data_IF_721598283010
#
_entry.id   IF_721598283010
#
_cell.length_a   1.000
_cell.length_b   1.000
_cell.length_c   1.000
_cell.angle_alpha   90.00
_cell.angle_beta   90.00
_cell.angle_gamma   90.00
#
_symmetry.space_group_name_H-M   'P 1'
#
loop_
_entity.id
_entity.type
_entity.pdbx_description
1 polymer ?
#
# COMPACT_ATOMS: atom_id res chain seq x y z
N UNK A 1 -26.29 4.57 29.35
CA UNK A 1 -24.56 4.79 29.30
C UNK A 1 -25.30 6.60 30.37
N UNK A 2 -25.78 6.63 31.13
CA UNK A 2 -26.53 8.25 31.25
C UNK A 2 -25.29 8.84 32.28
N UNK A 3 -24.43 8.23 32.75
CA UNK A 3 -23.30 9.03 34.30
C UNK A 3 -22.49 9.73 33.28
N UNK A 4 -21.88 10.58 33.41
CA UNK A 4 -21.07 11.90 32.97
C UNK A 4 -19.78 11.05 32.72
N UNK A 5 -18.74 10.68 33.78
CA UNK A 5 -18.25 9.54 33.52
C UNK A 5 -17.79 9.04 32.72
N UNK A 6 -19.10 8.07 32.28
CA UNK A 6 -18.96 6.95 31.60
C UNK A 6 -19.13 7.26 30.03
N UNK A 7 -19.66 8.73 30.12
CA UNK A 7 -19.79 9.45 28.35
C UNK A 7 -18.25 9.42 28.11
N UNK A 8 -17.28 10.08 28.55
CA UNK A 8 -15.68 9.87 27.85
C UNK A 8 -15.12 8.52 28.05
N UNK A 9 -15.87 7.49 28.32
CA UNK A 9 -15.41 6.04 28.18
C UNK A 9 -16.06 5.87 26.81
N UNK A 10 -17.17 5.47 26.80
CA UNK A 10 -17.91 5.85 25.40
C UNK A 10 -17.53 6.52 24.59
N UNK A 11 -17.22 8.09 24.40
CA UNK A 11 -16.43 8.40 23.49
C UNK A 11 -14.63 7.99 23.11
N UNK A 12 -14.21 7.67 24.01
CA UNK A 12 -12.99 6.82 23.63
C UNK A 12 -13.40 5.48 23.09
N UNK A 13 -14.36 4.36 23.73
CA UNK A 13 -14.24 3.66 22.70
C UNK A 13 -14.73 3.49 21.55
N UNK A 14 -15.91 4.59 20.86
CA UNK A 14 -16.54 4.76 19.80
C UNK A 14 -15.29 5.37 18.84
N UNK A 15 -14.94 6.31 19.30
CA UNK A 15 -13.43 6.81 18.43
C UNK A 15 -12.19 5.27 17.67
N UNK A 16 -11.73 4.85 19.07
CA UNK A 16 -11.22 3.29 18.71
C UNK A 16 -11.64 2.37 17.76
N UNK A 17 -13.64 2.33 18.08
CA UNK A 17 -14.03 1.12 16.83
C UNK A 17 -13.90 1.60 16.18
N UNK A 18 -14.22 3.00 16.06
CA UNK A 18 -14.52 3.58 14.69
C UNK A 18 -13.09 3.31 13.22
N UNK A 19 -11.95 4.20 14.41
CA UNK A 19 -10.92 3.93 13.73
C UNK A 19 -10.40 2.55 13.20
N UNK A 20 -10.26 1.80 13.78
CA UNK A 20 -10.29 0.11 13.80
C UNK A 20 -10.97 -0.05 12.17
N UNK A 21 -12.36 0.25 12.43
CA UNK A 21 -13.29 -0.15 11.39
C UNK A 21 -13.02 0.45 10.16
N UNK A 22 -12.63 1.90 10.31
CA UNK A 22 -12.27 2.59 9.06
C UNK A 22 -11.03 2.37 8.30
N UNK A 23 -9.83 1.87 9.00
CA UNK A 23 -8.69 1.43 8.97
C UNK A 23 -9.12 -0.23 7.87
N UNK A 24 -9.51 -1.56 8.45
CA UNK A 24 -9.64 -2.74 8.24
C UNK A 24 -10.64 -2.31 7.12
N UNK A 25 -11.83 -1.62 6.40
CA UNK A 25 -12.21 -1.38 5.13
C UNK A 25 -11.58 -0.62 4.02
N UNK A 26 -10.28 0.45 4.67
CA UNK A 26 -9.71 1.03 3.77
C UNK A 26 -8.46 -0.23 3.34
N UNK A 27 -7.63 -1.10 4.03
CA UNK A 27 -7.20 -2.64 3.61
C UNK A 27 -7.79 -2.85 2.65
N UNK A 28 -9.21 -3.58 2.90
CA UNK A 28 -9.94 -4.26 1.68
C UNK A 28 -10.13 -3.00 0.46
N UNK A 29 -10.60 -2.26 0.77
CA UNK A 29 -11.03 -1.42 -0.29
C UNK A 29 -9.64 -1.04 -1.42
N UNK A 30 -8.26 -0.98 -0.57
CA UNK A 30 -7.37 -1.07 -1.09
C UNK A 30 -6.87 -2.51 -2.28
N UNK A 31 -7.12 -3.53 -1.48
CA UNK A 31 -6.18 -4.88 -2.10
C UNK A 31 -7.70 -5.34 -3.74
N UNK A 32 -8.99 -4.64 -3.29
CA UNK A 32 -9.74 -4.70 -4.42
C UNK A 32 -9.81 -3.34 -5.79
N UNK A 33 -8.70 -2.27 -5.54
CA UNK A 33 -8.20 -1.30 -5.98
C UNK A 33 -9.54 -0.24 -6.08
N UNK A 34 -9.81 -0.19 -5.32
CA UNK A 34 -10.62 1.03 -5.33
C UNK A 34 -10.95 2.08 -4.18
N UNK A 35 -10.87 3.27 -5.50
CA UNK A 35 -9.92 4.37 -5.63
C UNK A 35 -10.41 5.58 -4.42
N UNK A 36 -11.89 5.92 -4.42
CA UNK A 36 -12.43 7.02 -3.24
C UNK A 36 -12.97 6.15 -2.14
N UNK A 37 -13.66 5.12 -2.13
CA UNK A 37 -13.77 4.40 -1.01
C UNK A 37 -12.63 4.63 -0.12
N UNK A 38 -11.46 3.90 -0.62
CA UNK A 38 -10.07 3.87 -0.02
C UNK A 38 -9.22 5.11 0.53
N UNK A 39 -10.07 5.93 -0.35
CA UNK A 39 -9.52 7.39 0.35
C UNK A 39 -10.50 8.12 1.39
N UNK A 40 -11.56 7.62 1.19
CA UNK A 40 -12.33 8.19 1.83
C UNK A 40 -12.36 7.85 3.73
N UNK A 41 -12.53 6.53 3.88
CA UNK A 41 -11.84 5.95 4.63
C UNK A 41 -10.38 5.73 5.57
N UNK A 42 -9.01 6.35 4.62
CA UNK A 42 -8.22 6.62 4.68
C UNK A 42 -8.08 7.87 5.75
N UNK A 43 -8.62 8.96 5.19
CA UNK A 43 -9.03 10.43 5.31
C UNK A 43 -9.75 10.30 6.85
N UNK A 44 -10.73 9.70 6.95
CA UNK A 44 -11.45 9.53 7.80
C UNK A 44 -10.74 8.93 8.94
N UNK A 45 -10.21 8.15 9.31
CA UNK A 45 -9.15 7.71 10.08
C UNK A 45 -7.97 8.67 10.44
N UNK A 46 -7.64 9.10 9.63
CA UNK A 46 -6.45 10.11 9.82
C UNK A 46 -7.23 11.28 10.81
N UNK A 47 -8.51 11.88 10.30
CA UNK A 47 -8.34 13.10 11.22
C UNK A 47 -9.16 12.47 12.70
N UNK A 48 -9.60 11.47 12.85
CA UNK A 48 -9.93 10.52 14.14
C UNK A 48 -8.87 10.85 14.97
N UNK A 49 -7.51 9.96 14.25
CA UNK A 49 -6.64 9.81 15.18
C UNK A 49 -5.59 10.46 15.38
N UNK A 50 -5.68 12.13 14.30
CA UNK A 50 -4.76 13.12 14.84
C UNK A 50 -5.62 13.56 16.11
N UNK A 51 -7.19 13.99 16.18
CA UNK A 51 -7.94 14.43 16.75
C UNK A 51 -7.43 13.79 18.19
N UNK A 52 -7.50 12.45 18.26
CA UNK A 52 -7.18 11.82 19.42
C UNK A 52 -5.73 11.97 19.77
N UNK A 53 -4.93 12.04 18.86
CA UNK A 53 -3.88 12.34 19.31
C UNK A 53 -3.49 14.07 19.98
N UNK A 54 -3.99 14.51 20.06
CA UNK A 54 -4.58 16.06 20.31
C UNK A 54 -4.99 15.96 21.39
N UNK A 55 -5.68 15.13 22.23
CA UNK A 55 -6.42 14.95 23.37
C UNK A 55 -5.37 14.41 24.25
N UNK A 56 -4.56 13.09 24.01
CA UNK A 56 -3.32 13.62 24.86
C UNK A 56 -2.36 14.30 25.10
N UNK A 57 -2.01 15.21 24.29
CA UNK A 57 -0.98 15.96 24.68
C UNK A 57 -1.35 17.13 25.51
N UNK A 58 -2.83 17.67 25.13
CA UNK A 58 -3.54 18.78 25.83
C UNK A 58 -3.47 18.18 27.59
N UNK A 59 -3.97 16.71 27.59
CA UNK A 59 -4.11 15.94 29.28
C UNK A 59 -2.69 16.23 29.79
N UNK A 60 -1.56 16.16 28.73
CA UNK A 60 -0.34 15.88 29.08
C UNK A 60 0.40 17.90 29.84
N UNK A 61 0.04 19.11 28.94
CA UNK A 61 -0.02 19.93 29.66
C UNK A 61 -0.84 20.16 30.69
N UNK A 62 -2.00 20.08 30.34
CA UNK A 62 -2.65 20.20 32.21
C UNK A 62 -1.95 19.89 33.16
N UNK A 63 -1.55 18.49 33.24
CA UNK A 63 -0.89 17.87 34.57
C UNK A 63 0.30 18.31 35.09
N UNK A 64 0.69 19.16 33.76
CA UNK A 64 1.98 20.02 33.68
C UNK A 64 1.86 21.07 35.19
N UNK A 65 0.80 22.00 34.65
CA UNK A 65 0.26 22.72 34.90
C UNK A 65 -0.28 23.28 36.43
N UNK A 66 -0.58 21.85 37.09
CA UNK A 66 -1.00 21.33 38.13
C UNK A 66 -0.55 21.04 39.39
N UNK A 67 0.96 20.62 38.89
CA UNK A 67 2.22 20.12 39.94
C UNK A 67 3.27 20.11 39.86
N UNK A 68 3.60 21.73 40.47
CA UNK A 68 4.86 22.32 39.89
C UNK A 68 6.14 21.52 40.21
N UNK A 69 6.78 21.16 38.77
CA UNK A 69 8.12 20.76 38.27
C UNK A 69 8.85 19.78 38.96
N UNK A 70 8.11 18.37 38.64
CA UNK A 70 8.79 17.64 38.94
C UNK A 70 8.64 16.68 37.23
N UNK A 71 9.78 16.10 36.67
CA UNK A 71 9.79 15.38 35.54
C UNK A 71 8.90 14.31 35.75
N UNK A 72 7.35 14.23 35.65
CA UNK A 72 6.97 12.98 35.72
C UNK A 72 7.24 12.36 34.33
N UNK A 73 7.65 10.91 34.07
CA UNK A 73 8.15 10.61 33.08
C UNK A 73 6.94 10.49 32.11
N UNK A 74 7.09 11.15 30.73
CA UNK A 74 5.90 11.38 30.23
C UNK A 74 5.29 10.18 29.68
N UNK A 75 3.74 10.60 30.07
CA UNK A 75 2.98 9.21 29.91
C UNK A 75 3.03 9.05 28.29
N UNK A 76 3.01 8.19 28.19
CA UNK A 76 3.29 7.31 27.01
C UNK A 76 1.94 7.04 26.36
N UNK A 77 1.91 7.24 24.91
CA UNK A 77 0.13 7.16 24.17
C UNK A 77 -0.05 5.54 24.26
N UNK A 78 -1.06 4.76 24.56
CA UNK A 78 -1.53 3.67 24.52
C UNK A 78 -0.67 2.80 23.51
N UNK A 79 -0.41 1.54 23.37
CA UNK A 79 0.28 0.67 22.79
C UNK A 79 -0.63 0.20 21.67
N UNK A 80 -1.96 0.35 21.64
CA UNK A 80 -2.95 0.36 20.77
C UNK A 80 -3.26 1.64 20.07
N UNK A 81 -3.33 2.97 20.60
CA UNK A 81 -3.37 3.78 19.64
C UNK A 81 -1.52 4.53 18.89
N UNK A 82 -0.44 3.70 19.76
CA UNK A 82 0.69 4.04 18.47
C UNK A 82 0.51 3.08 17.18
N UNK A 83 -0.27 1.69 17.57
CA UNK A 83 -0.44 0.15 16.30
C UNK A 83 -1.32 1.14 15.73
N UNK A 84 -2.50 1.82 15.59
CA UNK A 84 -3.27 2.34 15.07
C UNK A 84 -2.41 2.97 14.19
N UNK A 85 -1.70 4.15 14.48
CA UNK A 85 -1.37 5.34 13.86
C UNK A 85 -0.10 4.77 12.56
N UNK A 86 0.51 3.22 13.28
CA UNK A 86 1.61 2.66 12.43
C UNK A 86 0.82 2.07 11.09
N UNK A 87 -0.17 1.07 11.55
CA UNK A 87 -1.13 0.68 10.48
C UNK A 87 -2.03 1.63 9.90
N UNK A 88 -2.14 2.87 9.83
CA UNK A 88 -2.58 4.08 9.11
C UNK A 88 -1.25 4.50 8.16
N UNK A 89 -0.12 4.52 8.57
CA UNK A 89 0.86 4.66 8.17
C UNK A 89 1.46 3.65 6.96
N UNK A 90 1.42 2.88 7.07
CA UNK A 90 1.24 1.66 6.52
C UNK A 90 0.52 1.33 5.09
N UNK A 91 -0.94 1.50 5.24
CA UNK A 91 -2.08 1.85 4.46
C UNK A 91 -2.09 3.55 3.60
N UNK A 92 -1.57 4.10 4.12
CA UNK A 92 -1.19 5.15 3.36
C UNK A 92 0.15 5.06 2.40
N UNK A 93 1.07 4.74 3.00
CA UNK A 93 1.96 4.00 1.92
C UNK A 93 1.44 2.99 0.85
N UNK A 94 0.62 2.24 1.11
CA UNK A 94 0.31 1.40 -0.15
C UNK A 94 -0.37 1.77 -1.00
N UNK A 95 -1.79 2.70 -0.50
CA UNK A 95 -2.82 3.52 -1.29
C UNK A 95 -2.14 4.43 -1.87
N UNK A 96 -0.85 5.36 -1.13
CA UNK A 96 -0.21 6.49 -2.47
C UNK A 96 0.72 5.47 -3.58
N UNK A 97 1.09 4.42 -3.43
CA UNK A 97 1.85 3.53 -4.37
C UNK A 97 0.60 2.97 -5.06
N UNK A 98 -0.31 2.06 -4.68
CA UNK A 98 -1.00 1.62 -5.74
C UNK A 98 -2.62 2.68 -6.75
N UNK A 99 -2.29 4.13 -6.16
CA UNK A 99 -3.40 5.03 -6.96
C UNK A 99 -2.47 6.03 -7.18
N UNK A 100 -0.90 5.96 -7.62
CA UNK A 100 0.20 7.15 -7.77
C UNK A 100 -0.40 7.57 -8.76
N UNK A 101 -0.94 7.02 -10.11
CA UNK A 101 -1.17 7.41 -10.91
C UNK A 101 -2.93 8.18 -10.86
N UNK A 102 -3.35 7.75 -10.53
CA UNK A 102 -4.66 8.39 -10.31
C UNK A 102 -4.34 10.09 -9.04
N UNK A 103 -3.61 9.57 -8.03
CA UNK A 103 -3.22 10.98 -7.33
C UNK A 103 -2.31 12.06 -8.08
N UNK A 104 -0.98 11.45 -9.42
CA UNK A 104 -0.45 12.32 -9.60
C UNK A 104 -1.17 13.09 -10.51
N UNK A 105 -2.78 12.72 -11.55
CA UNK A 105 -3.15 13.65 -12.17
C UNK A 105 -3.63 14.26 -11.68
N UNK A 106 -4.19 14.08 -10.16
CA UNK A 106 -5.20 15.02 -9.53
C UNK A 106 -4.53 16.25 -9.01
N UNK A 107 -3.26 16.16 -8.72
CA UNK A 107 -2.26 16.90 -7.58
C UNK A 107 -0.86 17.17 -8.50
N UNK A 108 -0.55 18.15 -7.87
CA UNK A 108 0.81 18.68 -8.17
C UNK A 108 2.14 17.95 -8.36
N UNK A 109 3.11 17.85 -9.18
CA UNK A 109 4.59 17.43 -8.56
C UNK A 109 5.06 17.47 -7.62
N UNK A 110 4.45 19.08 -7.16
CA UNK A 110 5.46 19.28 -5.88
C UNK A 110 4.68 18.40 -4.31
N UNK A 111 3.26 17.99 -4.48
CA UNK A 111 2.20 18.20 -3.31
C UNK A 111 2.48 16.32 -3.50
N UNK A 112 2.42 15.93 -4.65
CA UNK A 112 3.16 14.55 -4.71
C UNK A 112 4.15 13.72 -4.23
N UNK A 113 4.80 14.72 -4.67
CA UNK A 113 6.57 14.73 -3.81
C UNK A 113 6.77 14.55 -2.50
N UNK A 114 5.96 15.72 -1.98
CA UNK A 114 5.26 16.18 -0.44
C UNK A 114 4.19 14.96 0.19
N UNK A 115 3.72 14.08 -0.59
CA UNK A 115 2.83 12.72 -0.30
C UNK A 115 3.88 11.26 0.08
N UNK A 116 4.45 11.11 -1.06
CA UNK A 116 5.80 10.38 -0.87
C UNK A 116 6.97 10.27 0.11
N UNK A 117 7.11 11.81 0.33
CA UNK A 117 8.27 12.10 1.19
C UNK A 117 7.77 11.49 2.53
N UNK A 118 6.53 11.30 2.74
CA UNK A 118 5.88 11.13 4.33
C UNK A 118 5.27 9.99 4.35
N UNK A 119 5.55 9.25 3.02
CA UNK A 119 5.02 7.96 3.13
C UNK A 119 6.44 7.12 3.46
N UNK A 120 6.13 5.80 4.80
CA UNK A 120 6.57 4.97 5.15
C UNK A 120 6.25 3.48 5.08
N UNK A 121 6.82 2.93 4.29
CA UNK A 121 8.46 2.75 2.94
C UNK A 121 7.60 3.58 2.19
N UNK A 122 8.67 4.86 1.31
CA UNK A 122 8.52 5.25 0.08
C UNK A 122 8.61 4.08 -1.06
N UNK A 123 7.37 3.67 -1.39
CA UNK A 123 7.57 2.49 -2.46
C UNK A 123 7.99 3.04 -3.66
N UNK A 124 7.87 4.55 -4.33
CA UNK A 124 7.86 4.61 -5.64
C UNK A 124 9.25 5.31 -5.49
N UNK A 125 9.98 6.32 -4.59
CA UNK A 125 11.12 6.29 -4.67
C UNK A 125 12.07 4.52 -4.46
N UNK A 126 11.91 4.04 -3.44
CA UNK A 126 12.50 2.81 -3.57
C UNK A 126 12.64 1.71 -5.13
N UNK A 127 11.27 2.19 -5.63
CA UNK A 127 11.81 1.14 -7.43
C UNK A 127 12.57 2.24 -8.01
N UNK A 128 12.18 3.61 -8.11
CA UNK A 128 12.90 4.40 -9.00
C UNK A 128 14.06 4.18 -8.43
N UNK A 129 15.14 3.84 -7.39
CA UNK A 129 16.34 4.12 -6.53
C UNK A 129 16.42 2.44 -7.63
N UNK A 130 15.61 1.56 -7.77
CA UNK A 130 16.26 0.41 -7.83
C UNK A 130 16.71 0.03 -9.53
N UNK A 131 15.48 0.62 -10.19
CA UNK A 131 15.67 0.96 -11.37
C UNK A 131 16.70 1.64 -11.89
N UNK A 132 17.42 2.64 -11.19
CA UNK A 132 18.23 3.58 -11.51
C UNK A 132 19.55 3.00 -11.45
N UNK A 133 19.40 1.51 -9.96
CA UNK A 133 20.67 0.82 -9.80
C UNK A 133 21.03 -0.19 -10.35
N UNK A 134 19.95 -0.88 -11.37
CA UNK A 134 20.66 -1.90 -12.06
C UNK A 134 20.12 -1.98 -13.36
N UNK A 135 19.88 -1.32 -13.56
CA UNK A 135 19.19 -0.96 -15.20
C UNK A 135 18.17 -1.61 -15.28
N UNK A 136 16.73 -1.39 -14.54
CA UNK A 136 15.58 -2.48 -14.97
C UNK A 136 15.22 -1.42 -15.77
N UNK A 137 14.71 -1.99 -17.28
CA UNK A 137 13.98 -1.18 -18.06
C UNK A 137 12.31 -0.68 -17.55
N UNK A 138 11.61 -1.69 -16.85
CA UNK A 138 10.52 -1.52 -16.37
C UNK A 138 10.10 -2.26 -14.95
N UNK A 139 9.70 -1.47 -13.94
CA UNK A 139 8.87 -2.17 -13.14
C UNK A 139 7.43 -1.70 -13.03
N UNK A 140 6.85 -2.79 -12.97
CA UNK A 140 5.19 -2.25 -13.05
C UNK A 140 4.69 -3.04 -12.08
N UNK A 141 3.75 -2.42 -11.44
CA UNK A 141 3.01 -3.48 -10.54
C UNK A 141 1.26 -3.84 -11.80
N UNK A 142 0.96 -4.89 -11.56
CA UNK A 142 -0.21 -5.17 -12.73
C UNK A 142 -1.54 -5.77 -12.14
N UNK A 143 -2.61 -5.49 -12.10
CA UNK A 143 -4.10 -5.45 -11.18
C UNK A 143 -4.34 -6.86 -12.35
N UNK A 144 -5.37 -7.72 -11.57
CA UNK A 144 -5.63 -8.84 -11.80
C UNK A 144 -7.07 -8.75 -11.69
N UNK A 145 -7.79 -7.94 -13.04
CA UNK A 145 -9.26 -8.16 -13.08
C UNK A 145 -10.17 -9.24 -13.21
N UNK A 146 -9.72 -10.48 -13.34
CA UNK A 146 -10.70 -11.64 -13.82
C UNK A 146 -11.61 -11.54 -12.67
N UNK A 147 -13.00 -11.92 -12.92
CA UNK A 147 -13.65 -12.00 -12.50
C UNK A 147 -14.48 -10.41 -11.44
N UNK A 148 -14.03 -9.52 -12.07
CA UNK A 148 -14.22 -8.59 -11.48
C UNK A 148 -15.44 -7.67 -11.98
N UNK A 149 -16.61 -7.78 -11.77
CA UNK A 149 -17.65 -7.31 -12.95
C UNK A 149 -17.31 -5.53 -12.43
N UNK A 150 -17.38 -4.89 -11.41
CA UNK A 150 -17.46 -3.47 -11.06
C UNK A 150 -16.11 -2.87 -11.37
N UNK A 151 -15.33 -3.52 -11.91
CA UNK A 151 -13.83 -3.02 -12.36
C UNK A 151 -14.36 -1.77 -13.19
N UNK A 152 -13.79 -0.33 -12.65
CA UNK A 152 -14.52 1.08 -13.59
C UNK A 152 -13.20 1.59 -14.64
N UNK A 153 -11.81 1.23 -14.01
CA UNK A 153 -9.95 1.53 -14.42
C UNK A 153 -9.75 2.58 -12.90
N UNK A 154 -8.59 3.37 -13.45
CA UNK A 154 -7.86 4.49 -12.32
C UNK A 154 -9.06 5.35 -11.74
N UNK A 155 -8.93 5.48 -10.86
CA UNK A 155 -9.12 6.43 -10.05
C UNK A 155 -11.12 6.09 -9.22
N UNK A 156 -11.60 7.55 -9.95
CA UNK A 156 -13.20 7.71 -9.57
C UNK A 156 -13.43 7.48 -10.62
N UNK A 157 -14.71 6.92 -10.60
CA UNK A 157 -15.84 6.49 -11.61
C UNK A 157 -17.37 7.08 -10.78
N UNK A 158 -17.98 7.45 -11.48
CA UNK A 158 -19.48 7.50 -11.22
C UNK A 158 -19.90 6.65 -11.17
N UNK A 159 -20.85 5.80 -10.26
CA UNK A 159 -21.88 4.55 -10.00
C UNK A 159 -22.18 4.26 -11.00
N UNK A 160 -23.15 4.88 -12.14
CA UNK A 160 -24.32 4.79 -12.53
C UNK A 160 -23.36 5.39 -14.50
N UNK A 161 -22.31 5.47 -14.46
CA UNK A 161 -21.86 5.21 -15.59
C UNK A 161 -21.11 3.70 -15.86
N UNK A 162 -21.90 3.37 -17.00
CA UNK A 162 -21.70 2.20 -17.66
C UNK A 162 -20.38 2.59 -18.60
N UNK A 163 -19.87 1.26 -18.66
CA UNK A 163 -18.34 1.09 -19.30
C UNK A 163 -18.41 -0.41 -19.24
N UNK A 164 -18.03 -1.11 -20.81
CA UNK A 164 -17.68 -2.15 -21.16
C UNK A 164 -16.60 -2.78 -19.88
N UNK A 165 -16.63 -4.42 -19.15
CA UNK A 165 -16.00 -4.91 -18.73
C UNK A 165 -14.48 -4.74 -19.53
N UNK A 166 -13.36 -5.02 -19.48
CA UNK A 166 -12.25 -5.23 -20.25
C UNK A 166 -11.76 -6.75 -20.32
N UNK A 167 -11.43 -6.53 -22.14
CA UNK A 167 -11.38 -8.08 -22.06
C UNK A 167 -9.89 -8.33 -22.72
N UNK A 168 -9.34 -9.37 -22.75
CA UNK A 168 -8.02 -10.16 -23.03
C UNK A 168 -7.08 -8.89 -22.40
N UNK A 169 -6.35 -8.21 -23.17
CA UNK A 169 -5.00 -7.67 -22.58
C UNK A 169 -5.01 -6.75 -21.43
N UNK A 170 -6.52 -5.66 -21.69
CA UNK A 170 -6.76 -4.76 -20.90
C UNK A 170 -7.33 -5.37 -19.29
N UNK A 171 -7.58 -6.67 -19.50
CA UNK A 171 -7.89 -7.04 -17.76
C UNK A 171 -6.59 -7.06 -16.92
N UNK A 172 -5.23 -6.70 -17.48
CA UNK A 172 -4.44 -6.70 -16.93
C UNK A 172 -3.67 -5.03 -16.79
N UNK A 173 -4.38 -3.97 -16.24
CA UNK A 173 -3.82 -3.13 -16.12
C UNK A 173 -2.60 -2.89 -15.37
N UNK A 174 -1.63 -1.79 -16.15
CA UNK A 174 -0.60 -1.67 -15.02
C UNK A 174 -0.97 -0.56 -13.80
N UNK A 175 -0.92 -0.90 -12.49
CA UNK A 175 -1.86 -0.02 -11.96
C UNK A 175 -0.42 1.32 -11.58
N UNK A 176 0.76 0.43 -11.40
CA UNK A 176 2.00 1.78 -11.65
C UNK A 176 2.70 1.06 -12.68
N UNK A 177 3.09 2.24 -13.57
CA UNK A 177 4.71 1.51 -14.55
C UNK A 177 5.73 2.51 -13.96
N UNK A 178 7.16 2.15 -13.92
CA UNK A 178 8.15 2.97 -13.92
C UNK A 178 9.38 2.65 -14.84
N UNK A 179 9.72 3.29 -15.21
CA UNK A 179 9.97 4.76 -14.93
C UNK A 179 8.74 5.89 -15.70
N UNK A 180 8.57 5.14 -16.75
CA UNK A 180 7.72 6.13 -17.80
C UNK A 180 6.31 6.83 -17.37
N UNK A 181 5.65 5.86 -16.35
CA UNK A 181 4.40 6.13 -16.11
C UNK A 181 3.48 5.24 -16.60
N UNK A 182 3.71 4.82 -17.85
CA UNK A 182 3.56 3.66 -19.08
C UNK A 182 3.55 2.37 -19.09
N UNK A 183 2.15 1.98 -19.44
CA UNK A 183 2.64 0.32 -19.67
C UNK A 183 3.79 -0.27 -20.41
N UNK A 184 4.81 -1.24 -20.62
CA UNK A 184 5.16 -1.37 -21.36
C UNK A 184 4.99 -2.36 -22.58
N UNK A 185 3.72 -2.00 -23.49
CA UNK A 185 2.86 -2.62 -24.56
C UNK A 185 3.55 -4.00 -25.50
N UNK A 186 5.05 -3.85 -25.43
CA UNK A 186 5.36 -4.99 -26.05
C UNK A 186 6.21 -6.19 -25.11
N UNK A 187 5.84 -5.89 -24.40
CA UNK A 187 6.13 -6.74 -23.14
C UNK A 187 5.29 -7.54 -22.23
N UNK A 188 3.93 -6.97 -22.85
CA UNK A 188 2.72 -7.04 -21.94
C UNK A 188 2.18 -8.43 -22.03
N UNK A 189 1.95 -8.95 -23.17
CA UNK A 189 1.53 -10.52 -23.53
C UNK A 189 2.26 -11.20 -23.43
N UNK A 190 3.81 -11.44 -22.95
CA UNK A 190 4.61 -12.12 -22.14
C UNK A 190 4.38 -12.24 -20.64
N UNK A 191 3.86 -10.86 -20.00
CA UNK A 191 3.48 -10.90 -18.24
C UNK A 191 2.25 -11.77 -17.84
N UNK A 192 1.42 -11.46 -19.19
CA UNK A 192 0.24 -11.87 -19.02
C UNK A 192 0.18 -13.34 -19.09
N UNK A 193 1.11 -13.80 -20.10
CA UNK A 193 1.35 -15.51 -20.27
C UNK A 193 1.96 -15.91 -19.01
N UNK A 194 3.26 -15.06 -18.56
CA UNK A 194 4.27 -15.73 -17.08
C UNK A 194 3.08 -15.88 -16.33
N UNK A 195 2.15 -14.79 -15.95
CA UNK A 195 0.88 -14.43 -14.32
C UNK A 195 0.19 -15.88 -14.23
N UNK A 196 -0.23 -17.11 -15.83
CA UNK A 196 -1.13 -17.64 -15.73
C UNK A 196 -0.42 -18.93 -16.32
N UNK A 197 0.95 -19.17 -16.44
CA UNK A 197 1.14 -20.62 -16.65
C UNK A 197 2.08 -20.91 -15.09
N UNK A 198 2.50 -19.77 -14.55
CA UNK A 198 3.05 -19.87 -13.40
C UNK A 198 2.47 -19.53 -12.21
N UNK A 199 0.93 -19.32 -12.70
CA UNK A 199 0.06 -19.07 -11.33
C UNK A 199 0.53 -19.59 -9.86
N UNK A 200 0.91 -21.11 -10.16
CA UNK A 200 0.12 -22.07 -8.84
C UNK A 200 1.77 -21.34 -8.50
N UNK A 201 2.75 -21.23 -8.82
CA UNK A 201 4.03 -21.01 -8.51
C UNK A 201 4.00 -19.30 -7.92
N UNK A 202 3.67 -18.24 -8.50
CA UNK A 202 3.01 -17.22 -7.76
C UNK A 202 1.97 -16.93 -6.75
N UNK A 203 1.01 -17.80 -6.44
CA UNK A 203 0.39 -18.15 -5.26
C UNK A 203 1.16 -18.60 -4.33
N UNK A 204 1.93 -19.10 -3.99
CA UNK A 204 3.23 -19.45 -3.09
C UNK A 204 3.80 -17.99 -2.55
N UNK A 205 3.38 -18.15 -1.18
CA UNK A 205 4.24 -16.58 -0.62
C UNK A 205 5.27 -16.52 -0.73
N UNK A 206 5.86 -15.23 -0.85
CA UNK A 206 7.61 -15.24 -1.11
C UNK A 206 8.21 -15.84 -1.92
N UNK A 207 7.46 -16.46 -3.03
CA UNK A 207 8.15 -17.16 -4.42
C UNK A 207 8.42 -15.71 -5.16
N UNK A 208 9.39 -15.63 -6.01
CA UNK A 208 9.55 -15.00 -7.30
C UNK A 208 9.94 -15.73 -8.50
N UNK A 209 9.58 -15.47 -9.42
CA UNK A 209 9.58 -16.76 -10.42
C UNK A 209 10.13 -15.73 -11.93
N UNK A 210 10.90 -16.28 -11.91
CA UNK A 210 12.13 -15.41 -12.79
C UNK A 210 11.76 -16.33 -14.71
N UNK A 211 11.91 -15.47 -15.55
CA UNK A 211 11.94 -16.33 -16.65
C UNK A 211 12.68 -15.44 -18.08
N UNK A 212 13.54 -16.27 -18.99
CA UNK A 212 14.10 -15.03 -19.95
C UNK A 212 13.06 -15.41 -21.58
N UNK A 213 13.15 -14.97 -21.83
CA UNK A 213 12.45 -14.81 -23.24
C UNK A 213 13.85 -14.56 -24.57
N UNK A 214 14.28 -15.35 -25.12
CA UNK A 214 14.96 -15.58 -26.22
C UNK A 214 14.85 -14.69 -27.29
N UNK A 215 13.46 -14.83 -27.57
CA UNK A 215 12.92 -13.96 -29.03
C UNK A 215 13.01 -12.50 -28.26
N UNK A 216 12.37 -12.23 -27.80
CA UNK A 216 12.45 -10.47 -27.41
C UNK A 216 14.18 -10.10 -26.36
N UNK A 217 14.74 -10.84 -26.09
CA UNK A 217 15.89 -10.85 -25.43
C UNK A 217 15.83 -10.23 -24.22
N UNK A 218 14.68 -10.40 -23.06
CA UNK A 218 14.49 -9.62 -22.71
C UNK A 218 14.19 -10.79 -20.80
N UNK A 219 14.47 -10.53 -19.87
CA UNK A 219 14.50 -11.36 -18.67
C UNK A 219 13.27 -10.41 -17.51
N UNK A 220 12.43 -11.56 -17.17
CA UNK A 220 11.40 -11.08 -16.19
C UNK A 220 11.69 -11.69 -15.12
N UNK A 221 11.41 -10.93 -13.64
CA UNK A 221 10.67 -11.43 -12.88
C UNK A 221 9.16 -11.03 -12.34
N UNK A 222 8.72 -11.81 -11.34
CA UNK A 222 7.89 -11.59 -11.17
C UNK A 222 7.71 -12.11 -9.73
N UNK A 223 7.08 -11.30 -8.59
CA UNK A 223 6.22 -11.63 -7.15
C UNK A 223 5.06 -11.12 -7.27
N UNK A 224 3.97 -12.17 -6.35
CA UNK A 224 3.04 -11.65 -6.41
C UNK A 224 2.81 -11.07 -4.30
N UNK A 225 2.53 -10.00 -4.46
CA UNK A 225 1.99 -9.71 -2.95
C UNK A 225 0.97 -9.80 -2.34
N UNK A 226 0.20 -9.52 -3.49
CA UNK A 226 -1.28 -9.88 -3.12
C UNK A 226 -2.28 -10.43 -4.20
N UNK A 227 -3.46 -11.33 -3.77
CA UNK A 227 -4.22 -12.10 -4.86
C UNK A 227 -4.35 -11.36 -6.20
N UNK A 228 -4.94 -10.25 -5.91
CA UNK A 228 -5.11 -9.81 -7.36
C UNK A 228 -4.17 -8.95 -7.97
N UNK A 229 -2.70 -8.38 -7.35
CA UNK A 229 -1.50 -7.74 -7.79
C UNK A 229 -0.50 -8.55 -7.73
N UNK A 230 0.18 -8.59 -9.01
CA UNK A 230 1.33 -9.08 -9.71
C UNK A 230 2.60 -8.23 -9.69
N UNK A 231 3.40 -7.88 -9.16
CA UNK A 231 5.00 -6.96 -8.89
C UNK A 231 5.70 -7.53 -10.27
N UNK A 232 6.15 -6.86 -11.42
CA UNK A 232 6.77 -7.33 -12.04
C UNK A 232 8.19 -6.66 -12.69
N UNK A 233 9.26 -6.84 -12.78
CA UNK A 233 10.89 -6.64 -13.04
C UNK A 233 11.06 -6.82 -14.62
N UNK A 234 11.13 -5.92 -15.32
CA UNK A 234 11.63 -6.34 -16.86
C UNK A 234 13.03 -5.63 -16.85
N UNK A 235 13.93 -6.52 -17.82
CA UNK A 235 15.04 -6.24 -17.61
C UNK A 235 15.38 -6.73 -19.33
N UNK A 236 16.58 -5.75 -19.88
CA UNK A 236 16.41 -6.39 -21.13
C UNK A 236 17.99 -6.79 -21.47
N UNK A 237 17.94 -7.74 -22.04
CA UNK A 237 19.07 -8.96 -22.17
C UNK A 237 19.11 -9.86 -21.18
N UNK A 238 19.76 -10.98 -20.84
CA UNK A 238 19.71 -12.17 -19.94
C UNK A 238 20.61 -11.47 -19.09
N UNK A 239 19.40 -11.70 -17.56
CA UNK A 239 20.25 -11.73 -15.96
C UNK A 239 20.15 -13.28 -15.45
N UNK A 240 21.29 -13.22 -14.50
CA UNK A 240 21.24 -14.50 -13.69
C UNK A 240 20.51 -15.23 -12.83
N UNK A 241 20.11 -16.26 -12.92
CA UNK A 241 18.92 -17.04 -12.27
C UNK A 241 19.49 -16.50 -10.81
N UNK A 242 20.80 -16.53 -10.29
CA UNK A 242 21.25 -16.23 -9.19
C UNK A 242 21.40 -14.88 -8.26
N UNK A 243 20.92 -14.19 -9.47
CA UNK A 243 21.03 -13.03 -8.52
C UNK A 243 20.00 -12.25 -7.88
N UNK A 244 20.56 -12.94 -6.34
CA UNK A 244 19.55 -13.04 -4.92
C UNK A 244 19.05 -11.39 -4.78
N UNK A 245 19.94 -10.04 -5.37
CA UNK A 245 19.66 -8.76 -5.05
C UNK A 245 18.44 -8.63 -5.69
N UNK A 246 17.79 -8.93 -6.76
CA UNK A 246 16.95 -8.82 -7.17
C UNK A 246 15.77 -9.39 -6.77
N UNK A 247 15.79 -10.65 -6.82
CA UNK A 247 14.97 -11.74 -5.50
C UNK A 247 14.64 -11.23 -4.39
N UNK A 248 15.64 -10.71 -3.69
CA UNK A 248 15.33 -10.10 -2.29
C UNK A 248 14.61 -8.77 -2.25
N UNK A 249 15.55 -8.00 -3.29
CA UNK A 249 14.34 -6.53 -3.34
C UNK A 249 12.82 -7.02 -3.82
N UNK A 250 12.59 -8.01 -4.79
CA UNK A 250 11.10 -8.04 -4.95
C UNK A 250 10.65 -8.64 -3.81
N UNK A 251 11.25 -9.87 -3.21
CA UNK A 251 10.39 -10.18 -1.66
C UNK A 251 10.28 -9.16 -0.88
N UNK A 252 11.21 -8.23 -0.66
CA UNK A 252 11.15 -7.02 0.51
C UNK A 252 9.53 -6.00 0.35
N UNK A 253 9.51 -5.71 -1.03
CA UNK A 253 8.75 -4.73 -1.52
C UNK A 253 7.26 -5.82 -1.28
N UNK A 254 7.22 -7.27 -1.69
CA UNK A 254 6.44 -7.72 -1.51
C UNK A 254 5.59 -8.43 -0.41
N UNK A 255 6.31 -8.86 0.63
CA UNK A 255 6.29 -8.63 2.20
C UNK A 255 5.82 -7.22 2.77
N UNK A 256 5.97 -6.31 2.25
CA UNK A 256 5.88 -5.45 2.91
C UNK A 256 4.28 -4.48 2.14
N UNK A 257 3.91 -4.70 0.96
CA UNK A 257 2.63 -4.51 0.84
C UNK A 257 1.48 -5.21 1.13
N UNK A 258 1.99 -7.08 1.76
CA UNK A 258 1.16 -7.15 2.25
C UNK A 258 0.32 -7.01 3.73
N UNK A 259 1.09 -6.27 4.13
CA UNK A 259 0.62 -5.22 5.77
C UNK A 259 0.48 -6.26 6.76
N UNK A 260 1.12 -7.47 7.05
CA UNK A 260 0.56 -8.84 7.51
C UNK A 260 2.45 -7.89 9.28
N UNK A 261 3.08 -7.36 9.06
CA UNK A 261 4.01 -6.63 9.81
C UNK A 261 3.31 -5.82 10.87
N UNK A 262 2.19 -4.47 10.48
CA UNK A 262 1.49 -4.17 11.75
C UNK A 262 0.73 -5.16 12.62
N UNK A 263 0.31 -6.57 11.91
CA UNK A 263 -0.53 -7.35 12.59
C UNK A 263 0.24 -7.95 13.52
N UNK A 264 1.51 -8.57 13.34
CA UNK A 264 2.40 -9.14 13.88
C UNK A 264 2.90 -8.45 15.29
N UNK A 265 3.05 -7.13 15.45
CA UNK A 265 3.57 -6.29 16.69
C UNK A 265 2.04 -5.70 16.95
N UNK A 266 0.92 -6.27 16.67
CA UNK A 266 0.11 -5.98 17.95
C UNK A 266 -0.51 -5.97 19.23
N UNK A 267 0.23 -7.30 19.37
CA UNK A 267 0.76 -7.44 20.67
C UNK A 267 1.66 -6.80 21.54
N UNK A 268 1.15 -6.26 22.55
CA UNK A 268 2.93 -5.14 23.04
C UNK A 268 3.91 -6.07 23.57
N UNK A 269 5.74 -5.86 22.86
CA UNK A 269 6.25 -6.46 23.62
C UNK A 269 6.84 -7.86 21.88
N UNK A 270 6.07 -7.59 21.18
CA UNK A 270 6.07 -8.65 20.10
C UNK A 270 7.25 -7.98 19.50
N UNK A 271 8.48 -8.85 18.66
CA UNK A 271 9.46 -8.88 18.48
C UNK A 271 9.05 -8.87 16.99
N UNK A 272 8.46 -7.92 16.08
CA UNK A 272 7.94 -8.00 14.59
C UNK A 272 9.46 -7.53 13.59
#
# INVERSE_FOLDING_TARGET
>A
FHHPILGRVEEGFQTEVDVVTQLLRCQAQVSEWNFLPALLSLHSSHSKLTAWAQLFQRQKETRKHLFGGQSQKAVQPPHLSVWLQRFHAALLAKFSFYFHEALSRQTTTADMRALTARTIPDYYGKISGFIRKHDASNVSLVFDNRGSESFQGHGYHHPQSYREAPKGVEQFPAVVSLPSGERPLTHWPNVIMMMSDRAAELNTLDKVVQFYDDKVQSTYYLSRPEPHFTLVVIFDGRKSEKDQHITAFLQEISSSLRNSKPFSILKPGSKG
#
